data_IF_667569085031
#
_entry.id   IF_667569085031
#
_cell.length_a   1.000
_cell.length_b   1.000
_cell.length_c   1.000
_cell.angle_alpha   90.00
_cell.angle_beta   90.00
_cell.angle_gamma   90.00
#
_symmetry.space_group_name_H-M   'P 1'
#
loop_
_entity.id
_entity.type
_entity.pdbx_description
1 polymer ?
#
# COMPACT_ATOMS: atom_id res chain seq x y z
N UNK A 1 -25.60 11.82 -21.26
CA UNK A 1 -24.46 13.18 -21.05
C UNK A 1 -24.75 13.02 -19.35
N UNK A 2 -24.10 12.46 -18.80
CA UNK A 2 -24.56 12.13 -17.09
C UNK A 2 -22.82 12.37 -16.57
N UNK A 3 -21.74 13.16 -17.28
CA UNK A 3 -20.64 12.77 -17.28
C UNK A 3 -19.44 14.43 -16.90
N UNK A 4 -20.01 15.10 -17.31
CA UNK A 4 -19.15 16.52 -17.61
C UNK A 4 -19.37 17.10 -15.57
N UNK A 5 -20.56 17.33 -15.49
CA UNK A 5 -19.79 18.00 -14.09
C UNK A 5 -19.71 16.93 -13.18
N UNK A 6 -19.97 15.48 -12.88
CA UNK A 6 -19.46 14.51 -12.06
C UNK A 6 -17.70 14.30 -12.39
N UNK A 7 -17.46 14.15 -13.86
CA UNK A 7 -15.64 14.12 -14.47
C UNK A 7 -14.59 15.32 -13.05
N UNK A 8 -15.53 16.40 -13.39
CA UNK A 8 -14.30 17.60 -12.89
C UNK A 8 -14.55 17.52 -10.90
N UNK A 9 -15.88 16.88 -10.24
CA UNK A 9 -15.95 16.89 -8.82
C UNK A 9 -15.39 15.86 -8.36
N UNK A 10 -15.16 14.54 -8.99
CA UNK A 10 -14.70 13.39 -8.50
C UNK A 10 -13.35 13.11 -9.26
N UNK A 11 -13.24 12.71 -10.91
CA UNK A 11 -11.90 11.98 -11.16
C UNK A 11 -10.78 13.38 -11.32
N UNK A 12 -11.22 14.63 -11.58
CA UNK A 12 -10.10 15.77 -10.84
C UNK A 12 -9.66 15.76 -9.50
N UNK A 13 -10.56 15.59 -8.97
CA UNK A 13 -10.45 15.81 -7.03
C UNK A 13 -9.51 14.37 -6.99
N UNK A 14 -10.29 13.57 -7.43
CA UNK A 14 -9.01 12.42 -7.06
C UNK A 14 -7.53 12.53 -7.61
N UNK A 15 -7.49 12.94 -8.86
CA UNK A 15 -5.93 13.28 -9.36
C UNK A 15 -5.28 14.10 -8.36
N UNK A 16 -5.79 15.04 -8.35
CA UNK A 16 -4.99 16.23 -6.83
C UNK A 16 -4.94 15.75 -5.82
N UNK A 17 -5.45 14.62 -5.11
CA UNK A 17 -5.53 13.91 -4.11
C UNK A 17 -4.14 12.84 -4.44
N UNK A 18 -3.94 12.36 -5.89
CA UNK A 18 -3.40 11.50 -6.20
C UNK A 18 -2.08 12.22 -5.84
N UNK A 19 -1.64 13.48 -6.41
CA UNK A 19 -0.99 14.22 -6.22
C UNK A 19 0.00 14.65 -4.94
N UNK A 20 -1.38 14.89 -4.23
CA UNK A 20 -0.75 14.80 -2.38
C UNK A 20 0.09 13.51 -2.35
N UNK A 21 -0.25 12.98 -2.11
CA UNK A 21 0.43 10.95 -1.79
C UNK A 21 1.34 10.79 -2.37
N UNK A 22 1.67 11.22 -3.31
CA UNK A 22 3.19 11.08 -4.18
C UNK A 22 4.22 12.32 -3.87
N UNK A 23 3.79 13.74 -3.50
CA UNK A 23 4.51 14.24 -2.79
C UNK A 23 4.75 14.13 -1.21
N UNK A 24 3.58 13.55 -0.54
CA UNK A 24 4.31 12.91 0.62
C UNK A 24 5.06 11.94 0.95
N UNK A 25 5.46 10.66 -0.21
CA UNK A 25 6.34 9.79 -0.37
C UNK A 25 7.54 10.23 -0.72
N UNK A 26 7.51 11.53 -1.75
CA UNK A 26 9.05 12.21 -1.81
C UNK A 26 9.36 12.80 -1.31
N UNK A 27 8.96 13.85 -0.23
CA UNK A 27 9.17 14.52 1.12
C UNK A 27 9.63 12.99 1.92
N UNK A 28 8.99 12.25 2.50
CA UNK A 28 8.85 11.40 3.38
C UNK A 28 11.07 10.89 2.56
N UNK A 29 11.08 10.31 1.82
CA UNK A 29 12.50 9.78 1.12
C UNK A 29 13.71 10.98 1.02
N UNK A 30 13.28 12.13 1.64
CA UNK A 30 14.50 12.99 1.89
C UNK A 30 15.25 12.54 2.71
N UNK A 31 14.74 11.93 3.52
CA UNK A 31 15.19 12.09 5.13
C UNK A 31 15.31 10.16 5.49
N UNK A 32 14.64 9.26 4.45
CA UNK A 32 14.79 7.80 4.74
C UNK A 32 14.97 7.37 3.31
N UNK A 33 15.79 6.26 3.12
CA UNK A 33 16.45 5.27 2.16
C UNK A 33 14.65 4.36 1.79
N UNK A 34 14.13 3.55 2.76
CA UNK A 34 12.76 2.51 2.71
C UNK A 34 12.03 3.72 3.68
N UNK A 35 10.58 3.48 3.39
CA UNK A 35 9.62 2.89 4.39
C UNK A 35 8.98 1.66 4.19
N UNK A 36 8.64 1.47 5.90
CA UNK A 36 8.53 -0.04 6.14
C UNK A 36 6.78 -0.12 6.92
N UNK A 37 5.80 -0.76 6.37
CA UNK A 37 4.51 -1.04 6.64
C UNK A 37 4.16 -2.65 6.93
N UNK A 38 2.84 -2.70 7.96
CA UNK A 38 2.76 -4.07 7.34
C UNK A 38 1.86 -4.27 5.80
N UNK A 39 1.85 -4.78 5.37
CA UNK A 39 1.23 -5.27 4.05
C UNK A 39 -0.52 -5.52 4.31
N UNK A 40 -1.03 -5.80 5.62
CA UNK A 40 -2.09 -5.65 5.00
C UNK A 40 -2.76 -5.45 6.76
N UNK A 41 -3.69 -4.32 7.24
CA UNK A 41 -3.84 -4.17 8.72
C UNK A 41 -4.42 -5.38 9.56
N UNK A 42 -4.93 -6.39 8.91
CA UNK A 42 -5.42 -7.55 9.80
C UNK A 42 -4.52 -8.93 8.76
N UNK A 43 -4.43 -9.99 9.53
CA UNK A 43 -4.41 -11.70 8.65
C UNK A 43 -5.47 -11.79 8.18
N UNK A 44 -5.24 -12.62 7.34
CA UNK A 44 -5.81 -13.05 6.21
C UNK A 44 -7.80 -13.65 6.83
N UNK A 45 -8.83 -12.86 6.20
CA UNK A 45 -9.89 -13.32 6.80
C UNK A 45 -10.40 -14.58 6.22
N UNK A 46 -11.48 -14.97 6.88
CA UNK A 46 -12.22 -16.04 6.32
C UNK A 46 -12.98 -16.21 5.11
N UNK A 47 -13.36 -17.09 3.93
CA UNK A 47 -14.17 -16.81 3.29
C UNK A 47 -15.46 -16.27 3.22
N UNK A 48 -16.15 -15.51 2.41
CA UNK A 48 -17.69 -15.25 3.06
C UNK A 48 -17.08 -13.78 4.11
N UNK A 49 -16.31 -13.75 4.74
CA UNK A 49 -16.17 -13.02 5.99
C UNK A 49 -16.56 -11.67 5.75
N UNK A 50 -16.31 -11.05 4.98
CA UNK A 50 -16.05 -9.47 3.99
C UNK A 50 -17.19 -9.28 2.57
N UNK A 51 -18.07 -10.65 2.47
CA UNK A 51 -18.87 -10.33 0.92
C UNK A 51 -20.10 -9.53 1.09
N UNK A 52 -20.25 -9.08 2.61
CA UNK A 52 -21.37 -7.94 2.54
C UNK A 52 -21.31 -6.93 3.15
N UNK A 53 -19.91 -6.15 3.60
CA UNK A 53 -19.73 -5.21 3.41
C UNK A 53 -18.46 -4.51 2.68
N UNK A 54 -19.02 -3.83 1.38
CA UNK A 54 -17.72 -3.71 0.31
C UNK A 54 -16.72 -2.58 1.02
N UNK A 55 -16.73 -1.99 1.56
CA UNK A 55 -16.27 -0.90 2.35
C UNK A 55 -14.94 -1.52 3.21
N UNK A 56 -15.25 -2.67 4.16
CA UNK A 56 -14.37 -3.54 5.23
C UNK A 56 -13.34 -4.62 3.93
N UNK A 57 -14.10 -4.80 2.37
CA UNK A 57 -12.68 -5.22 1.64
C UNK A 57 -12.16 -4.08 1.04
N UNK A 58 -12.20 -2.95 1.08
CA UNK A 58 -11.45 -1.87 0.47
C UNK A 58 -9.68 -1.23 1.62
N UNK A 59 -10.88 -1.28 2.48
CA UNK A 59 -9.77 -0.97 3.97
C UNK A 59 -9.34 -2.29 4.03
N UNK A 60 -8.88 -3.50 3.32
CA UNK A 60 -7.56 -4.15 3.20
C UNK A 60 -6.70 -4.01 2.71
N UNK A 61 -6.65 -3.09 1.48
CA UNK A 61 -5.76 -2.49 0.80
C UNK A 61 -4.99 -0.96 1.08
N UNK A 62 -5.09 -0.82 2.39
CA UNK A 62 -5.11 0.41 3.10
C UNK A 62 -3.63 1.06 3.06
N UNK A 63 -2.99 0.20 2.97
CA UNK A 63 -1.32 -0.03 2.84
C UNK A 63 -0.83 0.06 1.72
N UNK A 64 -1.62 -0.76 0.54
CA UNK A 64 -0.87 -0.93 -0.47
C UNK A 64 -1.34 0.10 -1.68
N UNK A 65 -2.53 0.74 -1.40
CA UNK A 65 -3.09 1.66 -2.93
C UNK A 65 -2.23 2.92 -3.10
N UNK A 66 -1.32 3.46 -1.90
CA UNK A 66 -0.70 4.50 -1.82
C UNK A 66 0.26 4.47 -2.34
N UNK A 67 0.95 3.31 -2.26
CA UNK A 67 2.09 3.14 -3.11
C UNK A 67 1.78 3.42 -4.93
N UNK A 68 0.64 2.29 -5.28
CA UNK A 68 0.28 2.52 -6.58
C UNK A 68 0.31 3.94 -7.10
N UNK A 69 -0.70 4.87 -5.85
CA UNK A 69 -0.84 6.34 -6.80
C UNK A 69 0.34 6.87 -6.74
N UNK A 70 1.49 7.11 -6.02
CA UNK A 70 2.89 7.37 -5.79
C UNK A 70 3.43 7.11 -6.87
N UNK A 71 3.24 5.94 -7.74
CA UNK A 71 4.08 5.15 -8.49
C UNK A 71 5.45 4.59 -8.18
N UNK A 72 5.76 4.37 -7.07
CA UNK A 72 6.99 4.13 -6.63
C UNK A 72 6.85 2.06 -6.30
N UNK A 73 8.13 1.62 -5.86
CA UNK A 73 8.59 0.33 -5.67
C UNK A 73 7.88 0.03 -4.60
N UNK A 74 7.27 -1.08 -4.38
CA UNK A 74 7.31 -2.03 -2.68
C UNK A 74 7.38 -3.54 -3.27
N UNK A 75 7.38 -4.44 -1.99
CA UNK A 75 7.94 -5.42 -1.77
C UNK A 75 7.05 -6.39 -0.58
N UNK A 76 6.49 -7.62 -0.59
CA UNK A 76 5.65 -8.10 0.38
C UNK A 76 6.79 -9.34 0.86
N UNK A 77 7.50 -9.13 2.22
CA UNK A 77 7.59 -10.57 2.54
C UNK A 77 7.17 -11.02 3.89
N UNK A 78 7.08 -12.34 3.83
CA UNK A 78 6.67 -12.82 5.30
C UNK A 78 7.54 -12.33 6.64
N UNK A 79 6.49 -11.63 7.37
CA UNK A 79 7.23 -11.06 9.17
C UNK A 79 7.16 -11.94 10.11
N UNK A 80 6.52 -13.76 9.80
CA UNK A 80 5.60 -14.11 10.87
C UNK A 80 4.44 -14.47 10.93
N UNK A 81 3.98 -15.64 11.97
CA UNK A 81 2.74 -15.91 11.77
C UNK A 81 1.79 -15.38 13.31
N UNK A 82 0.44 -15.32 13.14
CA UNK A 82 -0.23 -15.05 14.07
C UNK A 82 -0.59 -16.46 14.70
N UNK A 83 -0.84 -16.21 16.10
CA UNK A 83 -1.45 -17.12 17.31
C UNK A 83 -2.35 -18.36 17.06
N UNK A 84 -2.84 -18.15 15.32
CA UNK A 84 -3.80 -18.47 14.87
C UNK A 84 -3.27 -19.55 13.90
N UNK A 85 -1.53 -19.28 13.54
CA UNK A 85 -0.94 -20.08 12.56
C UNK A 85 -0.99 -19.39 10.87
N UNK A 86 -1.67 -17.72 10.85
CA UNK A 86 -1.84 -17.71 9.95
C UNK A 86 -0.41 -16.48 9.58
N UNK A 87 0.15 -15.92 8.38
CA UNK A 87 1.20 -15.58 8.16
C UNK A 87 0.85 -14.01 8.35
N UNK A 88 1.84 -13.26 8.50
CA UNK A 88 1.76 -11.93 8.50
C UNK A 88 2.94 -11.12 7.46
N UNK A 89 2.54 -10.52 6.65
CA UNK A 89 3.47 -9.76 5.79
C UNK A 89 4.24 -8.49 5.99
N UNK A 90 5.41 -8.08 5.78
CA UNK A 90 6.19 -6.73 6.03
C UNK A 90 6.02 -6.10 4.87
N UNK A 91 5.56 -5.02 4.16
CA UNK A 91 6.19 -4.06 3.27
C UNK A 91 7.55 -3.28 3.02
N UNK A 92 8.17 -3.29 2.62
CA UNK A 92 9.14 -2.28 2.18
C UNK A 92 8.80 -1.43 0.98
N UNK A 93 8.43 -0.19 1.22
CA UNK A 93 8.50 0.60 0.18
C UNK A 93 9.77 1.26 -0.04
N UNK A 94 10.36 1.69 -1.31
CA UNK A 94 11.28 2.51 -1.93
C UNK A 94 10.70 3.79 -2.86
N UNK A 95 12.10 4.35 -3.06
CA UNK A 95 12.13 5.79 -3.75
C UNK A 95 11.76 5.15 -4.98
N UNK A 96 11.51 6.06 -6.40
CA UNK A 96 11.49 5.83 -7.59
C UNK A 96 12.67 4.64 -7.95
N UNK A 97 12.52 4.00 -8.63
CA UNK A 97 13.59 2.90 -8.95
C UNK A 97 14.67 2.72 -7.80
N UNK A 98 14.34 2.56 -6.96
CA UNK A 98 14.97 2.00 -5.84
C UNK A 98 14.96 0.31 -5.35
N UNK A 99 14.47 -0.83 -6.40
CA UNK A 99 14.26 -1.94 -6.39
C UNK A 99 15.44 -2.46 -5.63
N UNK A 100 16.68 -2.28 -6.22
CA UNK A 100 18.01 -2.87 -5.31
C UNK A 100 17.94 -2.91 -4.20
N UNK A 101 17.73 -1.73 -3.19
CA UNK A 101 17.61 -1.39 -1.68
C UNK A 101 16.45 -2.04 -1.67
N UNK A 102 15.72 -2.13 -1.77
CA UNK A 102 14.18 -2.59 -1.02
C UNK A 102 14.31 -4.33 -0.98
N UNK A 103 14.98 -4.40 -1.96
CA UNK A 103 15.04 -6.18 -2.13
C UNK A 103 16.63 -6.74 -0.97
N UNK A 104 16.96 -5.97 -1.14
CA UNK A 104 18.36 -6.16 -0.23
C UNK A 104 18.08 -6.32 1.48
N UNK A 105 16.88 -4.77 1.58
CA UNK A 105 16.42 -4.99 3.22
C UNK A 105 15.42 -6.06 3.17
N UNK A 106 14.51 -6.52 2.04
CA UNK A 106 13.56 -7.54 2.08
C UNK A 106 14.22 -9.30 2.57
N UNK A 107 15.66 -9.42 1.71
CA UNK A 107 16.13 -10.43 2.01
C UNK A 107 16.62 -11.05 3.60
N UNK A 108 16.97 -9.39 3.99
CA UNK A 108 17.31 -9.19 6.01
C UNK A 108 16.28 -9.39 6.87
N UNK A 109 14.70 -9.17 5.94
CA UNK A 109 13.73 -9.38 7.16
C UNK A 109 13.17 -11.04 6.64
N UNK A 110 13.37 -11.33 5.35
CA UNK A 110 12.81 -12.88 5.09
C UNK A 110 14.09 -13.87 5.85
N UNK A 111 13.80 -14.19 6.72
CA UNK A 111 14.34 -15.64 7.49
C UNK A 111 14.95 -16.97 6.68
#
# INVERSE_FOLDING_TARGET
MLSAGYYDAYYMKALRVRTLIKRDFEKAFESVDAILTPVSPTPAFKIGEKTDDPIAMYLSDIFTISVNLAGIPAVSVPAGTTAAGLPVGAQVIGNLLAEETILNIAKAIEL
#
